data_IF_663163307936
#
_entry.id   IF_663163307936
#
_cell.length_a   1.000
_cell.length_b   1.000
_cell.length_c   1.000
_cell.angle_alpha   90.00
_cell.angle_beta   90.00
_cell.angle_gamma   90.00
#
_symmetry.space_group_name_H-M   'P 1'
#
loop_
_entity.id
_entity.type
_entity.pdbx_description
1 polymer ?
#
# COMPACT_ATOMS: atom_id res chain seq x y z
N UNK A 1 -2.66 22.98 15.44
CA UNK A 1 -3.96 22.39 14.28
C UNK A 1 -4.38 21.41 14.34
N UNK A 2 -3.64 20.28 14.65
CA UNK A 2 -3.66 18.61 14.92
C UNK A 2 -4.85 18.86 15.64
N UNK A 3 -4.51 19.08 16.78
CA UNK A 3 -5.73 18.87 18.17
C UNK A 3 -7.27 19.45 17.45
N UNK A 4 -7.11 20.89 16.90
CA UNK A 4 -8.44 21.33 16.65
C UNK A 4 -9.05 20.71 15.38
N UNK A 5 -8.58 20.12 14.16
CA UNK A 5 -9.14 19.51 13.61
C UNK A 5 -9.70 17.84 14.33
N UNK A 6 -8.97 17.62 14.87
CA UNK A 6 -9.20 16.29 16.09
C UNK A 6 -10.63 16.25 16.46
N UNK A 7 -10.26 18.09 17.38
CA UNK A 7 -11.66 17.76 18.40
C UNK A 7 -12.75 18.26 17.25
N UNK A 8 -13.28 18.91 15.96
CA UNK A 8 -14.22 18.89 15.45
C UNK A 8 -14.17 17.88 15.01
N UNK A 9 -13.79 17.19 14.40
CA UNK A 9 -14.14 15.47 14.06
C UNK A 9 -14.86 14.51 15.09
N UNK A 10 -14.48 14.39 16.67
CA UNK A 10 -15.03 13.87 17.49
C UNK A 10 -16.31 14.58 17.64
N UNK A 11 -17.01 15.67 17.30
CA UNK A 11 -18.29 16.51 17.28
C UNK A 11 -18.84 15.87 16.11
N UNK A 12 -18.05 15.61 14.90
CA UNK A 12 -18.67 15.76 13.80
C UNK A 12 -19.73 14.49 13.48
N UNK A 13 -18.99 13.38 13.89
CA UNK A 13 -19.09 11.91 13.80
C UNK A 13 -20.29 11.43 13.96
N UNK A 14 -20.43 12.02 15.34
CA UNK A 14 -22.39 11.31 16.03
C UNK A 14 -23.04 12.11 15.31
N UNK A 15 -22.93 13.44 15.32
CA UNK A 15 -24.10 13.92 14.59
C UNK A 15 -24.12 13.71 12.59
N UNK A 16 -22.93 13.47 12.17
CA UNK A 16 -23.06 12.95 10.75
C UNK A 16 -23.44 11.32 10.76
N UNK A 17 -23.42 10.63 11.81
CA UNK A 17 -23.91 9.54 11.95
C UNK A 17 -25.51 9.64 11.83
N UNK A 18 -26.18 10.80 12.77
CA UNK A 18 -27.90 10.30 13.31
C UNK A 18 -28.55 11.24 12.33
N UNK A 19 -27.63 11.49 10.91
CA UNK A 19 -28.09 12.65 9.45
C UNK A 19 -28.36 11.98 8.96
N UNK A 20 -27.97 10.58 8.52
CA UNK A 20 -27.82 9.87 7.63
C UNK A 20 -29.45 8.98 7.41
N UNK A 21 -29.94 8.30 6.34
CA UNK A 21 -30.93 7.97 6.11
C UNK A 21 -32.11 8.66 6.32
N UNK A 22 -32.38 9.87 6.14
CA UNK A 22 -33.50 11.09 6.28
C UNK A 22 -33.85 10.88 8.19
N UNK A 23 -32.64 10.99 8.88
CA UNK A 23 -32.36 11.26 10.10
C UNK A 23 -32.93 10.16 10.41
N UNK A 24 -32.91 8.53 10.38
CA UNK A 24 -33.81 7.53 10.90
C UNK A 24 -32.89 7.06 12.08
N UNK A 25 -31.45 7.70 12.69
CA UNK A 25 -30.86 6.87 13.71
C UNK A 25 -31.14 8.51 14.84
N UNK A 26 -31.48 9.41 14.50
CA UNK A 26 -31.90 10.39 15.64
C UNK A 26 -31.99 10.40 17.01
N UNK A 27 -33.01 9.18 17.81
CA UNK A 27 -33.13 9.01 18.69
C UNK A 27 -32.26 8.03 19.22
N UNK A 28 -31.16 7.54 18.50
CA UNK A 28 -29.70 7.10 18.92
C UNK A 28 -29.03 8.34 19.63
N UNK A 29 -28.89 9.29 19.70
CA UNK A 29 -28.17 10.45 20.05
C UNK A 29 -28.67 10.79 21.40
N UNK A 30 -28.08 9.60 22.46
CA UNK A 30 -27.96 10.61 23.90
C UNK A 30 -26.99 11.35 24.70
N UNK A 31 -26.96 11.93 25.74
CA UNK A 31 -26.24 12.48 26.61
C UNK A 31 -25.31 13.27 25.86
N UNK A 32 -26.09 13.82 24.36
CA UNK A 32 -25.29 14.73 23.56
C UNK A 32 -25.42 16.43 24.28
N UNK A 33 -25.79 17.37 25.11
CA UNK A 33 -25.64 18.19 25.80
C UNK A 33 -24.60 18.06 26.60
N UNK A 34 -24.20 16.51 27.22
CA UNK A 34 -22.66 16.39 28.05
C UNK A 34 -21.81 16.15 27.37
N UNK A 35 -21.74 15.59 26.26
CA UNK A 35 -20.87 15.42 25.65
C UNK A 35 -20.13 16.97 24.65
N UNK A 36 -21.22 17.73 24.22
CA UNK A 36 -20.89 18.86 23.55
C UNK A 36 -20.55 20.11 24.55
N UNK A 37 -21.04 20.15 25.80
CA UNK A 37 -20.19 21.31 26.59
C UNK A 37 -19.03 20.53 26.69
N UNK A 38 -18.23 18.93 26.92
CA UNK A 38 -17.00 19.20 27.23
C UNK A 38 -15.90 19.03 25.55
N UNK A 39 -16.71 19.07 24.66
CA UNK A 39 -15.84 19.49 23.28
C UNK A 39 -15.69 20.94 22.82
N UNK A 40 -16.73 21.43 23.44
CA UNK A 40 -16.75 23.21 23.29
C UNK A 40 -15.62 23.66 24.09
N UNK A 41 -15.83 23.38 25.20
CA UNK A 41 -15.06 23.58 26.33
C UNK A 41 -13.46 23.43 25.67
N UNK A 42 -13.04 22.33 25.13
CA UNK A 42 -11.24 21.86 24.80
C UNK A 42 -11.24 22.74 23.52
N UNK A 43 -12.64 22.73 22.51
CA UNK A 43 -12.51 23.75 21.68
C UNK A 43 -11.93 25.41 21.90
N UNK A 44 -12.63 25.68 22.49
CA UNK A 44 -12.39 27.10 23.58
C UNK A 44 -11.36 27.42 23.75
N UNK A 45 -10.76 26.41 24.57
CA UNK A 45 -8.77 26.51 24.67
C UNK A 45 -8.32 26.58 23.54
N UNK A 46 -8.28 25.73 22.45
CA UNK A 46 -7.10 25.18 21.71
C UNK A 46 -7.88 26.68 20.60
N UNK A 47 -8.92 27.09 20.23
CA UNK A 47 -9.21 28.17 19.09
C UNK A 47 -9.77 29.75 19.99
N UNK A 48 -9.75 30.01 20.86
CA UNK A 48 -10.46 31.14 22.15
C UNK A 48 -11.65 31.20 21.76
N UNK A 49 -12.02 32.16 22.57
CA UNK A 49 -13.58 32.71 22.41
C UNK A 49 -14.38 33.04 20.85
N UNK A 50 -14.98 32.34 20.57
CA UNK A 50 -15.56 32.69 19.24
C UNK A 50 -17.31 32.62 19.76
N UNK A 51 -17.82 33.16 18.77
CA UNK A 51 -19.42 33.42 18.89
C UNK A 51 -20.13 32.12 18.51
N UNK A 52 -19.42 31.20 17.45
CA UNK A 52 -19.74 30.19 16.64
C UNK A 52 -20.09 28.65 17.72
N UNK A 53 -18.62 28.99 18.53
CA UNK A 53 -18.53 27.95 19.75
C UNK A 53 -19.87 28.25 20.53
N UNK A 54 -20.27 29.30 21.03
CA UNK A 54 -21.13 29.74 22.04
C UNK A 54 -22.61 28.86 21.58
N UNK A 55 -22.72 29.27 20.15
CA UNK A 55 -23.78 29.25 19.42
C UNK A 55 -23.99 27.63 19.43
N UNK A 56 -22.83 26.50 19.10
CA UNK A 56 -22.74 25.57 19.29
C UNK A 56 -23.24 24.51 20.60
N UNK A 57 -22.69 25.25 21.78
CA UNK A 57 -23.49 25.64 22.95
C UNK A 57 -24.93 25.50 23.17
N UNK A 58 -25.42 26.35 22.69
CA UNK A 58 -27.05 26.86 23.15
C UNK A 58 -27.81 25.77 22.11
N UNK A 59 -27.25 25.06 21.28
CA UNK A 59 -27.98 23.99 20.38
C UNK A 59 -28.49 23.21 21.30
N UNK A 60 -27.76 22.38 21.74
CA UNK A 60 -27.76 21.01 22.33
C UNK A 60 -28.08 21.55 24.32
N UNK A 61 -28.34 22.68 24.91
CA UNK A 61 -29.05 22.40 25.94
C UNK A 61 -30.54 22.43 26.03
N UNK A 62 -30.45 21.12 26.71
CA UNK A 62 -31.76 20.77 26.72
C UNK A 62 -31.85 19.56 25.57
N UNK A 63 -30.80 19.16 24.86
CA UNK A 63 -30.93 18.26 23.36
C UNK A 63 -31.46 16.70 24.12
N UNK A 64 -31.39 16.04 25.24
CA UNK A 64 -31.65 14.82 25.02
C UNK A 64 -33.47 15.12 25.50
N UNK A 65 -33.93 15.92 25.72
CA UNK A 65 -35.63 15.89 26.07
C UNK A 65 -35.96 16.38 24.93
N UNK A 66 -35.71 16.76 24.04
CA UNK A 66 -36.49 17.19 22.99
C UNK A 66 -36.98 15.94 22.13
N UNK A 67 -38.19 16.38 20.91
CA UNK A 67 -38.86 15.76 20.19
C UNK A 67 -38.13 15.31 18.98
N UNK A 68 -38.27 14.16 18.78
CA UNK A 68 -37.18 13.99 17.42
C UNK A 68 -36.98 14.49 16.55
N UNK A 69 -38.87 15.98 15.95
CA UNK A 69 -38.50 16.63 14.84
C UNK A 69 -37.99 17.67 15.23
N UNK A 70 -37.45 18.23 16.39
CA UNK A 70 -36.66 19.17 17.00
C UNK A 70 -35.31 19.11 17.21
N UNK A 71 -34.95 17.66 17.32
CA UNK A 71 -33.44 17.07 17.55
C UNK A 71 -32.74 17.23 15.96
N UNK A 72 -33.59 16.72 14.79
CA UNK A 72 -33.13 16.72 13.40
C UNK A 72 -32.72 18.20 13.18
N UNK A 73 -33.70 19.27 13.87
CA UNK A 73 -33.58 20.52 12.87
C UNK A 73 -32.22 21.09 13.99
N UNK A 74 -32.08 21.18 15.12
CA UNK A 74 -30.38 21.38 15.74
C UNK A 74 -29.59 20.82 15.35
N UNK A 75 -29.70 19.44 14.93
CA UNK A 75 -28.49 18.56 14.23
C UNK A 75 -28.29 19.66 13.04
N UNK A 76 -29.50 19.42 11.96
CA UNK A 76 -29.08 20.10 11.02
C UNK A 76 -28.15 21.45 11.14
N UNK A 77 -28.89 22.57 11.83
CA UNK A 77 -27.95 23.96 12.27
C UNK A 77 -26.23 23.61 12.65
N UNK A 78 -25.97 22.80 13.76
CA UNK A 78 -25.07 22.25 14.20
C UNK A 78 -24.06 21.77 13.16
N UNK A 79 -24.54 21.08 12.01
CA UNK A 79 -24.02 21.07 11.02
C UNK A 79 -23.44 22.02 10.29
N UNK A 80 -24.23 22.66 9.98
CA UNK A 80 -23.93 23.75 9.16
C UNK A 80 -23.07 24.84 9.59
N UNK A 81 -22.89 25.40 11.52
CA UNK A 81 -22.42 26.01 12.10
C UNK A 81 -20.48 25.50 11.94
N UNK A 82 -20.67 24.30 12.18
CA UNK A 82 -19.57 23.16 12.37
C UNK A 82 -18.67 23.52 10.42
N UNK A 83 -19.39 23.16 9.74
CA UNK A 83 -18.98 23.42 8.29
C UNK A 83 -18.33 25.40 8.08
N UNK A 84 -19.49 26.38 8.53
CA UNK A 84 -18.79 27.85 8.44
C UNK A 84 -17.82 27.85 9.56
N UNK A 85 -17.37 26.81 10.77
CA UNK A 85 -16.39 26.95 11.64
C UNK A 85 -14.74 26.78 11.17
N UNK A 86 -15.33 25.79 10.21
CA UNK A 86 -14.02 24.79 9.22
C UNK A 86 -13.40 25.94 8.34
N UNK A 87 -14.34 26.81 7.58
CA UNK A 87 -14.05 27.47 6.37
C UNK A 87 -13.38 28.89 7.16
N UNK A 88 -13.83 29.38 8.61
CA UNK A 88 -13.09 30.12 8.94
C UNK A 88 -12.15 29.77 9.99
N UNK A 89 -10.76 29.76 8.49
CA UNK A 89 -8.89 29.49 9.40
C UNK A 89 -8.97 30.13 10.30
N UNK A 90 -8.13 30.32 11.69
CA UNK A 90 -7.90 31.34 12.35
C UNK A 90 -7.73 32.87 11.64
N UNK A 91 -8.54 33.51 13.02
CA UNK A 91 -8.68 35.11 12.36
C UNK A 91 -7.71 36.15 12.62
N UNK A 92 -6.91 36.44 11.59
CA UNK A 92 -5.29 37.34 11.98
C UNK A 92 -6.08 38.72 12.78
N UNK A 93 -4.99 38.82 14.34
CA UNK A 93 -4.98 40.22 14.51
C UNK A 93 -5.41 41.49 13.69
N UNK A 94 -6.45 42.35 13.83
CA UNK A 94 -6.42 43.23 13.32
C UNK A 94 -5.73 43.91 13.81
N UNK A 95 -5.11 45.00 12.83
CA UNK A 95 -4.65 46.51 13.22
C UNK A 95 -5.45 46.65 11.95
N UNK A 96 -5.68 48.19 11.66
CA UNK A 96 -6.67 48.56 10.34
C UNK A 96 -5.53 49.38 9.52
N UNK A 97 -5.63 49.11 8.19
CA UNK A 97 -5.33 50.34 7.22
C UNK A 97 -6.50 50.40 5.98
N UNK A 98 -6.45 52.01 5.56
CA UNK A 98 -7.83 51.59 4.88
C UNK A 98 -7.75 51.85 3.54
N UNK A 99 -9.05 52.06 2.84
CA UNK A 99 -9.64 51.55 1.87
C UNK A 99 -8.64 52.39 0.56
N UNK A 100 -8.65 51.29 -0.62
CA UNK A 100 -9.48 52.08 -2.02
C UNK A 100 -9.04 50.98 -2.85
N UNK A 101 -10.08 50.68 -4.01
CA UNK A 101 -10.30 50.39 -5.27
C UNK A 101 -9.44 49.80 -6.64
N UNK A 102 -9.86 49.05 -7.31
CA UNK A 102 -9.58 49.60 -8.82
C UNK A 102 -8.15 48.32 -9.22
N UNK A 103 -9.57 46.84 -9.77
CA UNK A 103 -8.90 46.12 -10.86
C UNK A 103 -8.44 47.00 -12.08
N UNK A 104 -7.28 46.37 -13.10
CA UNK A 104 -7.58 45.04 -13.72
C UNK A 104 -6.13 44.10 -13.58
N UNK A 105 -6.78 42.82 -14.26
CA UNK A 105 -6.11 41.86 -14.17
C UNK A 105 -4.82 41.63 -15.26
N UNK A 106 -3.55 41.70 -14.63
CA UNK A 106 -2.24 41.03 -14.98
C UNK A 106 -2.18 39.25 -14.75
N UNK A 107 -1.57 38.46 -15.77
CA UNK A 107 -1.43 37.09 -15.86
C UNK A 107 -0.56 37.08 -14.25
N UNK A 108 -0.72 35.83 -13.71
CA UNK A 108 -0.04 35.54 -12.35
C UNK A 108 1.22 35.34 -12.38
N UNK A 109 2.20 35.67 -11.34
CA UNK A 109 3.50 35.81 -11.24
C UNK A 109 3.93 33.79 -11.48
N UNK A 110 4.59 33.27 -12.49
CA UNK A 110 5.51 31.83 -12.51
C UNK A 110 5.70 32.31 -11.27
N UNK A 111 5.67 31.61 -10.27
CA UNK A 111 6.37 30.84 -8.95
C UNK A 111 7.86 30.39 -9.26
N UNK A 112 8.68 31.31 -9.26
CA UNK A 112 9.73 30.58 -9.89
C UNK A 112 10.24 29.31 -9.05
N UNK A 113 9.91 27.82 -9.84
CA UNK A 113 10.27 26.95 -8.88
C UNK A 113 11.79 26.78 -8.58
N UNK A 114 12.50 26.68 -7.77
CA UNK A 114 13.46 26.50 -7.01
C UNK A 114 13.96 25.22 -7.92
N UNK A 115 15.07 25.11 -9.01
CA UNK A 115 15.49 24.28 -10.10
C UNK A 115 15.65 23.27 -9.40
N UNK A 116 14.86 22.14 -8.81
CA UNK A 116 15.38 20.31 -8.97
C UNK A 116 14.19 20.16 -10.27
N UNK A 117 15.15 19.79 -11.16
CA UNK A 117 14.32 18.67 -12.67
C UNK A 117 13.13 18.18 -12.01
N UNK A 118 11.89 17.90 -11.98
CA UNK A 118 10.97 17.32 -12.11
C UNK A 118 11.36 15.67 -12.40
N UNK A 119 12.00 14.98 -11.64
CA UNK A 119 11.80 13.48 -12.26
C UNK A 119 10.46 13.04 -12.26
N UNK A 120 10.65 12.64 -13.86
CA UNK A 120 9.27 11.66 -14.08
C UNK A 120 9.91 9.91 -14.25
N UNK A 121 9.01 9.44 -13.91
CA UNK A 121 9.15 7.95 -13.87
C UNK A 121 9.62 7.43 -15.07
N UNK A 122 9.60 7.94 -16.31
CA UNK A 122 10.65 7.52 -17.28
C UNK A 122 12.14 7.87 -17.68
N UNK A 123 12.01 8.61 -16.79
CA UNK A 123 13.43 9.31 -16.00
C UNK A 123 14.68 7.94 -16.46
N UNK A 124 15.81 7.74 -17.01
CA UNK A 124 17.03 6.80 -16.89
C UNK A 124 17.18 7.19 -15.27
N UNK A 125 17.18 5.97 -14.61
CA UNK A 125 17.69 5.79 -13.53
C UNK A 125 19.12 6.54 -12.92
N UNK A 126 20.29 6.90 -13.81
CA UNK A 126 21.67 7.50 -13.93
C UNK A 126 21.30 8.84 -13.47
N UNK A 127 20.22 9.15 -13.73
CA UNK A 127 19.82 10.74 -13.41
C UNK A 127 19.44 10.96 -12.31
N UNK A 128 18.98 10.17 -11.18
CA UNK A 128 18.78 10.15 -10.08
C UNK A 128 19.98 10.43 -8.99
N UNK A 129 19.67 11.72 -8.25
CA UNK A 129 21.03 12.03 -7.50
C UNK A 129 21.46 10.38 -6.48
N UNK A 130 22.77 10.52 -6.56
CA UNK A 130 23.59 8.97 -5.94
C UNK A 130 23.51 8.16 -6.46
N UNK A 131 22.76 7.77 -8.26
CA UNK A 131 22.82 6.52 -9.07
C UNK A 131 24.17 7.43 -10.19
N UNK A 132 24.95 7.28 -10.30
CA UNK A 132 26.17 7.47 -11.50
C UNK A 132 25.86 6.24 -12.65
N UNK A 133 27.01 6.64 -13.49
CA UNK A 133 26.58 5.76 -14.47
C UNK A 133 27.15 4.32 -14.05
N UNK A 134 28.04 4.19 -13.20
CA UNK A 134 28.49 2.77 -12.83
C UNK A 134 27.68 1.83 -11.93
N UNK A 135 26.45 2.81 -11.18
CA UNK A 135 25.63 2.27 -10.32
C UNK A 135 24.28 1.76 -11.68
N UNK A 136 24.01 2.64 -12.04
CA UNK A 136 23.24 2.64 -13.34
C UNK A 136 23.32 0.89 -14.26
N UNK A 137 25.17 1.14 -14.48
CA UNK A 137 24.80 -0.66 -15.08
C UNK A 137 24.70 -1.96 -14.35
N UNK A 138 25.26 -1.49 -13.56
CA UNK A 138 24.86 -2.79 -12.42
C UNK A 138 23.26 -2.84 -12.05
N UNK A 139 22.39 -1.88 -11.75
CA UNK A 139 20.92 -2.07 -11.48
C UNK A 139 20.45 -2.23 -12.60
N UNK A 140 20.88 -1.99 -13.78
CA UNK A 140 20.42 -2.59 -15.52
C UNK A 140 20.50 -4.35 -14.94
N UNK A 141 21.52 -4.94 -14.49
CA UNK A 141 21.74 -6.49 -14.59
C UNK A 141 20.47 -7.01 -13.95
N UNK A 142 19.95 -5.93 -12.89
CA UNK A 142 18.27 -6.58 -12.17
C UNK A 142 17.62 -5.96 -12.94
N UNK A 143 17.49 -5.65 -14.13
CA UNK A 143 16.23 -4.64 -14.74
C UNK A 143 15.85 -3.77 -14.35
N UNK A 144 16.85 -3.25 -14.01
CA UNK A 144 16.32 -1.80 -13.41
C UNK A 144 16.95 -0.40 -14.25
N UNK A 145 16.40 0.17 -15.34
CA UNK A 145 17.05 0.82 -16.19
C UNK A 145 16.18 2.67 -16.09
N UNK A 146 15.15 2.51 -15.16
CA UNK A 146 14.25 3.82 -14.93
C UNK A 146 13.87 3.72 -13.62
N UNK A 147 13.33 5.11 -13.41
CA UNK A 147 12.72 5.30 -12.17
C UNK A 147 11.52 4.08 -11.50
N UNK A 148 10.61 4.01 -12.63
CA UNK A 148 9.57 3.30 -12.22
C UNK A 148 10.44 1.99 -11.92
N UNK A 149 10.90 1.32 -12.66
CA UNK A 149 11.30 0.11 -12.60
C UNK A 149 12.10 0.18 -11.34
N UNK A 150 13.02 0.86 -10.86
CA UNK A 150 13.61 0.68 -9.12
C UNK A 150 12.22 0.98 -8.56
N UNK A 151 11.24 2.09 -8.19
CA UNK A 151 10.01 2.18 -7.36
C UNK A 151 9.23 0.90 -7.47
N UNK A 152 9.12 0.28 -8.65
CA UNK A 152 8.14 -1.01 -8.69
C UNK A 152 9.19 -2.13 -8.26
N UNK A 153 10.88 -2.05 -8.04
CA UNK A 153 11.21 -2.99 -7.47
C UNK A 153 10.96 -3.53 -5.69
N UNK A 154 9.63 -4.06 -5.41
CA UNK A 154 9.78 -3.68 -3.96
C UNK A 154 10.91 -5.31 -3.17
N UNK A 155 11.20 -4.96 -2.23
CA UNK A 155 11.67 -6.04 -1.70
C UNK A 155 10.78 -7.35 -1.48
N UNK A 156 11.46 -8.25 -1.32
CA UNK A 156 10.55 -9.53 -1.62
C UNK A 156 10.80 -10.66 0.04
N UNK A 157 11.04 -9.97 1.39
CA UNK A 157 10.98 -10.18 2.34
C UNK A 157 11.14 -8.52 3.13
N UNK A 158 11.45 -8.96 4.24
CA UNK A 158 11.49 -8.10 5.53
C UNK A 158 11.79 -9.14 7.13
N UNK A 159 13.11 -8.46 7.50
CA UNK A 159 13.81 -8.60 8.84
C UNK A 159 13.66 -7.55 9.69
N UNK A 160 13.78 -8.37 10.88
CA UNK A 160 13.73 -7.44 12.28
C UNK A 160 15.09 -7.29 12.39
N UNK A 161 15.86 -6.13 12.08
CA UNK A 161 17.09 -6.09 12.82
C UNK A 161 16.90 -4.74 13.79
N UNK A 162 15.60 -4.91 14.56
CA UNK A 162 15.63 -3.39 15.34
C UNK A 162 15.40 -4.14 16.96
N UNK A 163 15.15 -5.14 17.01
CA UNK A 163 15.09 -5.64 18.19
C UNK A 163 16.52 -6.10 18.70
N UNK A 164 17.37 -5.29 19.11
CA UNK A 164 18.54 -5.57 19.90
C UNK A 164 18.49 -6.45 20.92
N UNK A 165 18.41 -7.80 20.87
CA UNK A 165 18.99 -8.62 21.93
C UNK A 165 20.36 -8.05 22.98
N UNK A 166 20.35 -8.34 24.16
CA UNK A 166 21.06 -8.47 24.62
C UNK A 166 21.93 -9.73 24.79
N UNK A 167 23.48 -9.77 24.78
CA UNK A 167 23.74 -10.93 24.32
C UNK A 167 23.77 -12.38 25.45
N UNK A 168 23.49 -11.99 26.95
CA UNK A 168 23.42 -12.64 27.59
C UNK A 168 22.01 -13.48 27.60
N UNK A 169 21.43 -13.25 27.09
CA UNK A 169 19.67 -13.36 26.54
C UNK A 169 19.58 -14.39 25.16
N UNK A 170 21.11 -14.58 24.55
CA UNK A 170 20.37 -15.44 23.32
C UNK A 170 20.17 -16.42 23.44
N UNK A 171 19.27 -17.16 22.34
CA UNK A 171 18.86 -18.81 22.22
C UNK A 171 19.34 -18.97 20.97
N UNK A 172 19.85 -20.41 21.73
CA UNK A 172 20.05 -21.11 20.12
C UNK A 172 19.02 -21.68 19.47
N UNK A 173 19.81 -21.64 18.43
CA UNK A 173 18.45 -21.50 17.24
C UNK A 173 17.82 -20.68 16.39
N UNK A 174 17.81 -19.82 16.93
CA UNK A 174 16.63 -18.50 16.59
C UNK A 174 17.59 -17.95 16.19
N UNK A 175 17.13 -16.97 14.87
CA UNK A 175 17.85 -15.83 14.29
C UNK A 175 17.59 -14.81 15.36
N UNK A 176 19.01 -13.97 15.41
CA UNK A 176 18.38 -13.20 16.48
C UNK A 176 19.81 -11.95 15.74
N UNK A 177 19.53 -10.74 16.34
CA UNK A 177 20.10 -9.23 16.29
C UNK A 177 20.92 -8.76 17.52
N UNK A 178 21.96 -8.52 17.62
CA UNK A 178 22.94 -8.04 18.89
C UNK A 178 23.66 -6.82 18.13
N UNK A 179 24.02 -5.77 19.22
CA UNK A 179 24.73 -4.93 19.25
C UNK A 179 25.83 -4.76 20.08
N UNK A 180 26.72 -4.32 19.71
CA UNK A 180 28.08 -4.64 21.05
C UNK A 180 29.37 -3.99 20.42
N UNK A 181 30.57 -3.88 21.62
CA UNK A 181 31.82 -3.09 20.68
C UNK A 181 32.88 -4.33 20.76
N UNK A 182 33.71 -4.06 19.53
CA UNK A 182 34.53 -5.17 18.68
C UNK A 182 35.29 -5.45 20.18
N UNK A 183 35.81 -6.73 20.75
CA UNK A 183 36.56 -7.25 21.76
C UNK A 183 38.20 -7.63 20.89
N UNK A 184 37.80 -8.21 20.09
CA UNK A 184 38.69 -9.47 19.25
C UNK A 184 38.31 -9.50 17.85
N UNK A 185 39.45 -9.47 17.06
CA UNK A 185 39.56 -9.78 15.44
C UNK A 185 40.06 -10.64 15.09
N UNK A 186 40.39 -11.96 15.12
CA UNK A 186 41.35 -12.86 14.91
C UNK A 186 41.18 -13.48 13.75
N UNK A 187 42.41 -14.13 12.85
CA UNK A 187 42.15 -15.26 11.67
C UNK A 187 42.75 -16.43 12.89
N UNK A 188 42.05 -17.50 12.93
CA UNK A 188 42.05 -18.53 13.22
C UNK A 188 42.18 -19.91 11.60
N UNK A 189 43.39 -20.54 12.20
CA UNK A 189 43.49 -21.68 11.31
C UNK A 189 42.98 -23.18 12.18
N UNK A 190 41.99 -24.04 11.72
CA UNK A 190 42.09 -25.05 11.85
C UNK A 190 42.94 -26.14 11.40
N UNK A 191 42.96 -26.84 12.60
CA UNK A 191 44.32 -27.80 12.94
C UNK A 191 44.33 -28.77 11.52
N UNK A 192 42.69 -28.96 11.41
CA UNK A 192 42.76 -30.44 10.24
C UNK A 192 42.42 -30.28 8.88
N UNK A 193 42.02 -28.79 8.74
CA UNK A 193 41.55 -28.74 6.94
C UNK A 193 41.99 -27.59 6.67
N UNK A 194 43.11 -26.67 6.87
CA UNK A 194 43.83 -25.52 6.72
C UNK A 194 42.72 -24.50 6.25
N UNK A 195 41.81 -24.56 6.46
CA UNK A 195 40.12 -23.54 6.28
C UNK A 195 40.53 -22.40 7.11
N UNK A 196 40.77 -21.36 6.97
CA UNK A 196 40.99 -19.94 7.58
C UNK A 196 39.58 -19.50 7.99
N UNK A 197 39.30 -19.23 9.05
CA UNK A 197 38.45 -18.79 9.86
C UNK A 197 38.64 -17.22 10.55
N UNK A 198 37.48 -16.02 9.98
CA UNK A 198 37.90 -15.03 11.09
C UNK A 198 36.73 -14.87 11.54
N UNK A 199 37.16 -14.60 13.40
CA UNK A 199 36.67 -14.87 14.44
C UNK A 199 36.34 -13.29 14.55
N UNK A 200 35.18 -12.87 14.96
CA UNK A 200 35.05 -11.56 15.55
C UNK A 200 33.87 -11.67 17.11
N UNK A 201 34.66 -11.35 18.18
CA UNK A 201 34.21 -11.17 19.23
C UNK A 201 33.44 -10.03 19.74
N UNK A 202 32.21 -10.11 19.86
CA UNK A 202 31.82 -8.72 20.22
C UNK A 202 31.17 -8.86 21.94
N UNK A 203 31.53 -7.78 22.33
CA UNK A 203 30.24 -7.72 23.53
C UNK A 203 29.42 -6.58 24.08
N UNK A 204 28.37 -6.32 24.06
CA UNK A 204 27.64 -5.61 24.89
C UNK A 204 28.27 -5.24 26.35
N UNK A 205 28.67 -5.56 27.37
CA UNK A 205 29.03 -5.21 28.82
C UNK A 205 28.20 -6.31 29.37
N UNK A 206 26.92 -7.02 28.10
CA UNK A 206 26.27 -8.37 29.18
C UNK A 206 26.74 -9.74 28.98
N UNK A 207 26.86 -9.80 28.05
CA UNK A 207 27.91 -11.27 27.35
C UNK A 207 28.92 -10.68 26.33
N UNK A 208 29.08 -11.84 25.86
CA UNK A 208 29.88 -12.09 24.47
C UNK A 208 29.40 -12.88 23.62
N UNK A 209 29.52 -12.71 22.10
CA UNK A 209 29.05 -13.77 21.09
C UNK A 209 30.48 -13.75 19.99
N UNK A 210 30.38 -15.18 19.31
CA UNK A 210 31.54 -14.90 18.43
C UNK A 210 30.83 -14.88 16.79
N UNK A 211 31.13 -14.53 16.07
CA UNK A 211 31.07 -14.46 14.55
C UNK A 211 32.06 -14.90 13.97
N UNK A 212 31.76 -16.09 13.53
CA UNK A 212 32.88 -16.84 12.50
C UNK A 212 32.55 -17.06 10.99
N UNK A 213 33.26 -16.33 10.25
CA UNK A 213 33.08 -16.49 8.94
C UNK A 213 34.62 -17.35 8.04
N UNK A 214 33.82 -18.72 7.52
CA UNK A 214 34.77 -19.32 7.10
C UNK A 214 35.10 -18.97 5.65
N UNK A 215 36.32 -19.15 5.35
CA UNK A 215 37.47 -18.59 4.16
C UNK A 215 37.21 -17.23 4.00
N UNK A 216 36.72 -16.37 5.04
CA UNK A 216 36.75 -14.81 4.66
C UNK A 216 37.62 -13.69 5.06
N UNK A 217 38.95 -14.09 5.16
CA UNK A 217 40.26 -13.33 6.04
C UNK A 217 40.38 -12.30 5.67
N UNK A 218 39.78 -12.05 4.48
CA UNK A 218 40.16 -10.13 4.03
C UNK A 218 39.38 -9.57 5.23
N UNK A 219 38.48 -10.08 5.85
CA UNK A 219 37.11 -9.12 6.35
C UNK A 219 38.16 -8.41 7.96
N UNK A 220 39.42 -8.98 8.52
CA UNK A 220 40.01 -8.21 9.83
C UNK A 220 40.64 -6.90 9.58
N UNK A 221 40.57 -6.73 7.74
CA UNK A 221 40.70 -5.21 7.84
C UNK A 221 39.70 -4.37 7.68
N UNK A 222 38.54 -4.53 8.27
CA UNK A 222 37.49 -4.02 8.09
C UNK A 222 37.08 -3.66 10.07
N UNK A 223 37.56 -4.30 10.86
CA UNK A 223 37.29 -4.56 12.03
C UNK A 223 38.14 -3.79 12.76
N UNK A 224 37.95 -3.27 13.84
CA UNK A 224 39.08 -2.57 14.80
C UNK A 224 38.05 -2.71 15.60
N UNK A 225 38.89 -3.41 17.21
CA UNK A 225 38.73 -2.72 18.42
C UNK A 225 37.84 -2.10 19.19
N UNK A 226 37.25 -1.94 19.75
CA UNK A 226 36.44 -0.72 20.64
C UNK A 226 34.92 -0.11 19.67
N UNK A 227 35.55 -0.23 17.98
CA UNK A 227 34.02 -0.23 16.97
C UNK A 227 33.17 -1.04 17.71
N UNK A 228 32.00 0.03 17.54
CA UNK A 228 30.53 -0.50 17.62
C UNK A 228 30.05 -1.68 16.46
N UNK A 229 29.56 -2.68 16.74
CA UNK A 229 28.86 -4.09 15.38
C UNK A 229 27.41 -4.07 15.83
N UNK A 230 26.78 -4.36 14.88
CA UNK A 230 25.48 -4.82 14.83
C UNK A 230 25.85 -6.21 14.02
N UNK A 231 25.52 -7.53 14.86
CA UNK A 231 25.51 -9.15 14.21
C UNK A 231 24.11 -9.62 14.46
N UNK A 232 23.81 -10.00 12.79
CA UNK A 232 22.28 -10.61 12.74
C UNK A 232 22.77 -11.75 12.40
N UNK A 233 22.38 -13.03 12.91
CA UNK A 233 22.69 -14.73 12.66
C UNK A 233 21.76 -15.39 13.48
N UNK A 234 21.66 -16.55 13.15
CA UNK A 234 21.56 -17.89 13.98
C UNK A 234 22.41 -17.99 15.06
N UNK A 235 21.87 -18.11 16.30
CA UNK A 235 22.89 -18.40 17.15
C UNK A 235 23.22 -19.85 17.55
N UNK A 236 24.13 -20.44 17.38
CA UNK A 236 24.86 -21.51 17.54
C UNK A 236 25.22 -22.00 19.41
N UNK A 237 24.70 -22.83 19.47
CA UNK A 237 25.61 -22.98 20.99
C UNK A 237 26.84 -24.02 20.37
N UNK A 238 28.51 -23.39 20.90
CA UNK A 238 29.53 -23.97 20.43
C UNK A 238 29.84 -24.91 21.87
N UNK A 239 29.73 -26.47 21.56
CA UNK A 239 30.10 -27.25 22.76
C UNK A 239 31.97 -27.54 22.89
N UNK A 240 32.23 -26.74 21.84
CA UNK A 240 33.98 -27.10 21.92
C UNK A 240 34.64 -25.41 22.97
N UNK A 241 33.54 -24.46 22.78
CA UNK A 241 33.71 -23.48 23.75
C UNK A 241 32.87 -23.38 24.58
N UNK A 242 32.50 -24.41 26.12
CA UNK A 242 32.07 -24.06 26.57
C UNK A 242 30.21 -23.90 26.41
N UNK A 243 29.92 -23.78 25.47
CA UNK A 243 28.55 -23.85 25.12
C UNK A 243 28.38 -22.11 24.87
N UNK A 244 29.57 -21.33 24.73
CA UNK A 244 29.58 -19.83 23.95
C UNK A 244 28.78 -19.69 22.70
N UNK A 245 28.07 -18.32 22.65
CA UNK A 245 26.85 -18.31 21.58
C UNK A 245 27.99 -18.07 20.23
N UNK A 246 27.38 -18.51 19.70
CA UNK A 246 28.71 -18.18 18.34
C UNK A 246 27.22 -18.10 17.22
N UNK A 247 27.88 -17.33 16.20
CA UNK A 247 26.78 -17.24 14.61
C UNK A 247 27.49 -17.45 13.63
N UNK A 248 27.72 -18.51 12.69
CA UNK A 248 27.92 -18.55 11.56
C UNK A 248 28.10 -18.20 10.35
N UNK A 249 28.40 -17.18 9.74
CA UNK A 249 28.15 -16.21 8.59
C UNK A 249 27.64 -15.29 8.62
N UNK A 250 27.44 -14.69 10.07
CA UNK A 250 26.33 -13.56 10.44
C UNK A 250 26.40 -12.37 9.41
N UNK A 251 25.44 -11.55 9.45
CA UNK A 251 25.53 -10.64 8.71
C UNK A 251 26.03 -9.36 9.83
N UNK A 252 26.76 -8.15 9.25
CA UNK A 252 27.28 -7.21 10.30
C UNK A 252 27.12 -6.21 9.80
N UNK A 253 26.92 -5.21 10.60
CA UNK A 253 27.44 -3.65 10.16
C UNK A 253 28.10 -2.85 11.48
N UNK A 254 28.91 -2.18 10.92
CA UNK A 254 29.50 -1.19 11.88
C UNK A 254 29.20 -0.21 11.99
N UNK A 255 28.99 0.27 12.82
CA UNK A 255 28.58 1.88 13.13
C UNK A 255 29.34 2.94 13.94
N UNK A 256 29.54 3.59 12.33
CA UNK A 256 30.88 4.52 12.78
C UNK A 256 30.09 5.67 13.27
N UNK A 257 31.12 6.36 13.97
CA UNK A 257 30.86 7.36 15.41
C UNK A 257 30.31 9.08 14.31
N UNK A 258 30.07 8.61 12.90
CA UNK A 258 29.08 9.98 12.35
C UNK A 258 28.06 9.80 12.17
N UNK A 259 27.25 11.22 12.59
CA UNK A 259 25.97 11.01 12.95
C UNK A 259 24.89 11.17 11.69
N UNK A 260 23.83 9.99 11.27
CA UNK A 260 22.63 10.31 10.86
C UNK A 260 22.65 9.12 9.45
N UNK A 261 23.79 8.45 9.39
CA UNK A 261 23.70 8.03 7.67
C UNK A 261 23.51 6.44 7.79
N UNK A 262 24.14 5.79 8.97
CA UNK A 262 24.32 4.19 9.24
C UNK A 262 23.44 3.09 9.14
N UNK A 263 21.66 4.09 9.94
CA UNK A 263 20.58 3.38 10.35
C UNK A 263 20.12 2.93 8.93
N UNK A 264 20.78 2.56 7.88
CA UNK A 264 19.78 2.05 6.98
C UNK A 264 19.56 0.42 6.86
N UNK A 265 20.64 0.19 7.41
CA UNK A 265 20.37 -1.63 7.79
C UNK A 265 20.73 -2.35 9.02
N UNK A 266 20.67 -1.46 9.83
CA UNK A 266 19.92 -2.02 11.34
C UNK A 266 19.32 -1.27 12.28
N UNK A 267 18.70 -1.02 13.05
CA UNK A 267 17.59 -0.81 13.87
C UNK A 267 16.14 -0.57 13.68
N UNK A 268 16.40 -1.01 12.81
CA UNK A 268 14.72 -1.66 12.52
C UNK A 268 14.21 -2.21 11.67
N UNK A 269 12.97 -2.20 11.03
CA UNK A 269 12.58 -3.12 9.45
C UNK A 269 13.69 -3.42 8.60
N UNK A 270 14.32 -3.88 8.12
CA UNK A 270 15.09 -4.09 7.09
C UNK A 270 14.51 -4.85 5.85
N UNK A 271 14.54 -4.25 4.78
CA UNK A 271 13.82 -4.89 3.19
C UNK A 271 14.57 -5.33 2.83
N UNK A 272 14.97 -6.65 2.16
CA UNK A 272 15.78 -7.22 1.66
C UNK A 272 14.91 -7.89 0.12
N UNK A 273 15.55 -7.18 -0.71
CA UNK A 273 15.60 -7.58 -2.17
C UNK A 273 16.82 -8.57 -2.74
N UNK A 274 16.08 -9.42 -4.28
CA UNK A 274 16.37 -10.19 -4.88
C UNK A 274 17.91 -9.85 -5.43
N UNK A 275 19.03 -10.35 -5.08
CA UNK A 275 20.20 -9.98 -5.71
C UNK A 275 20.76 -10.61 -6.48
N UNK A 276 21.42 -10.51 -7.26
CA UNK A 276 22.29 -11.31 -8.40
C UNK A 276 23.98 -11.48 -8.65
N UNK A 277 24.60 -11.56 -8.98
CA UNK A 277 25.92 -11.94 -8.72
C UNK A 277 26.91 -11.05 -9.26
N UNK A 278 27.45 -10.90 -8.16
CA UNK A 278 28.15 -9.45 -8.04
C UNK A 278 27.05 -8.22 -7.69
N UNK A 279 26.35 -7.80 -7.13
CA UNK A 279 25.63 -7.01 -6.36
C UNK A 279 25.29 -7.49 -5.03
N UNK A 280 25.48 -6.92 -3.88
CA UNK A 280 25.12 -7.49 -2.41
C UNK A 280 23.71 -6.60 -2.22
N UNK A 281 22.96 -7.21 -1.11
CA UNK A 281 21.56 -6.95 -0.88
C UNK A 281 21.49 -5.46 -0.09
N UNK A 282 22.89 -5.30 0.81
CA UNK A 282 23.15 -3.68 1.14
C UNK A 282 23.61 -2.57 -0.12
N UNK A 283 23.69 -3.17 -0.94
CA UNK A 283 24.40 -2.14 -2.23
C UNK A 283 22.98 -1.48 -2.73
N UNK A 284 22.06 -2.58 -2.76
CA UNK A 284 20.93 -2.64 -3.87
C UNK A 284 20.00 -1.98 -2.48
N UNK A 285 20.31 -2.06 -1.22
CA UNK A 285 19.34 -1.33 -0.69
C UNK A 285 19.57 0.01 0.08
N UNK A 286 21.00 0.85 0.03
CA UNK A 286 21.85 2.02 0.16
C UNK A 286 20.83 2.51 -1.35
N UNK A 287 21.22 1.87 -2.62
CA UNK A 287 20.85 2.60 -3.80
C UNK A 287 19.41 3.09 -4.00
N UNK A 288 18.22 2.00 -3.33
CA UNK A 288 16.94 2.35 -3.03
C UNK A 288 16.79 3.55 -2.34
N UNK A 289 17.29 3.36 -0.88
CA UNK A 289 16.81 4.13 -0.40
C UNK A 289 17.39 5.85 -0.87
N UNK A 290 18.30 5.95 -1.73
CA UNK A 290 18.84 6.83 -2.04
C UNK A 290 17.47 7.38 -3.38
N UNK A 291 17.15 6.89 -4.45
CA UNK A 291 16.02 6.73 -5.05
C UNK A 291 14.40 7.11 -4.60
N UNK A 292 13.99 6.48 -3.72
CA UNK A 292 12.97 6.45 -2.86
C UNK A 292 12.76 8.25 -2.00
N UNK A 293 13.99 8.18 -1.81
CA UNK A 293 14.35 9.60 -0.63
C UNK A 293 14.09 10.72 -1.73
N UNK A 294 14.64 10.62 -3.04
CA UNK A 294 14.33 11.35 -4.21
C UNK A 294 13.46 11.72 -5.52
N UNK A 295 12.22 10.88 -5.25
CA UNK A 295 12.02 10.54 -5.78
C UNK A 295 10.03 10.74 -5.44
N UNK A 296 9.98 9.87 -4.02
CA UNK A 296 8.51 9.82 -4.09
C UNK A 296 8.05 11.04 -3.42
N UNK A 297 8.74 11.99 -2.91
CA UNK A 297 8.02 13.24 -2.40
C UNK A 297 7.19 14.66 -3.18
N UNK A 298 7.84 13.65 -4.13
CA UNK A 298 7.42 14.68 -6.13
C UNK A 298 6.18 13.95 -6.58
N UNK A 299 6.25 12.65 -6.58
CA UNK A 299 5.22 11.63 -7.20
C UNK A 299 3.49 11.86 -7.08
N UNK A 300 3.12 12.31 -8.52
CA UNK A 300 1.55 12.23 -8.75
C UNK A 300 0.86 11.21 -8.39
N UNK A 301 -0.22 10.88 -7.36
CA UNK A 301 -1.10 10.11 -7.37
C UNK A 301 -1.88 9.45 -8.61
N UNK A 302 -1.85 8.26 -9.29
CA UNK A 302 -2.48 7.87 -10.45
C UNK A 302 -3.88 7.78 -9.89
N UNK A 303 -4.08 7.77 -8.81
CA UNK A 303 -5.67 7.63 -7.87
C UNK A 303 -6.30 8.97 -7.92
N UNK A 304 -7.44 9.51 -8.47
CA UNK A 304 -8.19 10.72 -7.69
C UNK A 304 -8.29 10.42 -6.09
N UNK A 305 -8.06 12.06 -5.85
CA UNK A 305 -8.21 11.84 -4.04
C UNK A 305 -9.60 11.63 -3.75
N UNK A 306 -10.71 11.81 -4.64
CA UNK A 306 -11.63 11.27 -3.99
C UNK A 306 -11.66 9.42 -3.89
N UNK A 307 -11.47 9.03 -4.07
CA UNK A 307 -10.87 7.07 -4.16
C UNK A 307 -10.09 7.13 -2.88
N UNK A 308 -8.92 8.03 -2.94
CA UNK A 308 -7.92 8.01 -1.96
C UNK A 308 -8.89 8.16 -0.58
N UNK A 309 -9.44 8.83 -0.38
CA UNK A 309 -10.51 9.39 0.46
C UNK A 309 -11.30 8.26 0.89
N UNK A 310 -12.60 7.73 -0.04
CA UNK A 310 -13.15 6.64 -0.02
C UNK A 310 -12.65 5.41 0.78
N UNK A 311 -11.41 4.85 -0.11
CA UNK A 311 -10.93 3.74 0.40
C UNK A 311 -10.28 3.57 1.18
N UNK A 312 -9.56 4.71 2.55
CA UNK A 312 -8.63 4.99 3.04
C UNK A 312 -7.25 4.10 2.39
N UNK A 313 -7.22 4.70 1.27
CA UNK A 313 -5.93 4.68 0.99
C UNK A 313 -4.52 5.56 1.15
N UNK A 314 -3.34 5.29 1.71
CA UNK A 314 -2.32 5.83 1.34
C UNK A 314 -1.78 6.71 0.32
N UNK A 315 -1.17 7.94 -0.01
CA UNK A 315 -1.08 8.53 -0.79
C UNK A 315 0.25 7.75 -1.63
N UNK A 316 0.41 7.66 -3.18
CA UNK A 316 1.55 7.19 -3.97
C UNK A 316 2.72 7.02 -3.13
N UNK A 317 3.24 8.16 -2.99
CA UNK A 317 4.56 8.34 -2.84
C UNK A 317 4.87 8.03 -0.98
N UNK A 318 3.64 8.17 -0.10
CA UNK A 318 3.93 7.26 1.04
C UNK A 318 3.88 5.59 0.52
N UNK A 319 2.88 5.53 0.00
CA UNK A 319 2.96 3.48 -0.10
C UNK A 319 4.34 3.07 -0.80
N UNK A 320 4.61 3.85 -1.18
CA UNK A 320 5.92 3.34 -1.87
C UNK A 320 7.53 3.38 -1.00
N UNK A 321 7.13 4.69 -0.22
CA UNK A 321 8.29 4.63 0.69
C UNK A 321 7.90 3.96 2.14
N UNK A 322 6.51 3.08 2.21
CA UNK A 322 6.42 2.19 3.54
C UNK A 322 6.84 1.16 3.20
N UNK A 323 6.18 0.67 1.62
CA UNK A 323 6.39 -0.61 1.27
C UNK A 323 8.34 -0.61 1.39
N UNK A 324 9.45 0.31 0.71
CA UNK A 324 10.50 0.07 0.59
C UNK A 324 11.12 0.54 1.75
N UNK A 325 10.60 1.19 3.01
CA UNK A 325 11.43 0.89 4.05
C UNK A 325 10.61 1.68 5.06
N UNK A 326 9.75 0.58 5.59
CA UNK A 326 8.48 0.74 6.65
C UNK A 326 8.75 1.36 7.68
N UNK A 327 8.10 2.25 8.04
CA UNK A 327 8.88 3.18 9.38
C UNK A 327 7.56 3.07 10.23
N UNK A 328 6.38 3.05 9.76
CA UNK A 328 5.08 3.11 10.72
C UNK A 328 4.24 1.53 11.03
N UNK A 329 4.35 0.59 10.21
CA UNK A 329 4.30 -0.84 10.14
C UNK A 329 5.78 -1.47 10.98
N UNK A 330 5.06 -1.81 12.22
CA UNK A 330 6.03 -3.06 12.80
C UNK A 330 6.13 -4.19 12.63
N UNK A 331 4.93 -4.51 12.53
CA UNK A 331 4.88 -6.19 12.33
C UNK A 331 5.31 -6.88 11.39
N UNK A 332 6.62 -7.95 11.13
CA UNK A 332 7.49 -8.31 9.98
C UNK A 332 6.38 -9.29 9.34
N UNK A 333 5.20 -10.16 10.15
CA UNK A 333 4.15 -11.03 10.05
C UNK A 333 3.60 -10.17 8.66
N UNK A 334 3.14 -9.29 9.09
CA UNK A 334 2.16 -8.08 7.65
C UNK A 334 2.91 -7.79 6.67
N UNK A 335 3.77 -7.43 6.88
CA UNK A 335 4.78 -7.08 5.80
C UNK A 335 5.26 -8.08 4.84
N UNK A 336 5.93 -9.13 5.30
CA UNK A 336 6.10 -10.37 4.85
C UNK A 336 4.56 -11.18 4.02
N UNK A 337 3.17 -10.96 4.44
CA UNK A 337 2.41 -11.47 3.87
C UNK A 337 1.92 -10.23 2.87
N UNK A 338 2.49 -9.15 2.88
CA UNK A 338 1.79 -7.60 1.76
C UNK A 338 0.60 -7.57 2.15
N UNK A 339 0.23 -7.24 3.70
CA UNK A 339 -1.23 -7.19 3.97
C UNK A 339 -0.92 -5.93 4.65
N UNK A 340 0.58 -4.84 4.89
CA UNK A 340 -0.11 -3.67 5.69
C UNK A 340 -0.50 -2.80 4.32
N UNK A 341 -1.04 -1.77 4.95
CA UNK A 341 -1.78 -0.68 4.13
C UNK A 341 -1.17 -0.04 3.12
N UNK A 342 0.14 -0.31 2.46
CA UNK A 342 1.17 0.70 1.48
C UNK A 342 0.74 -0.54 0.70
N UNK A 343 0.76 -2.06 1.04
CA UNK A 343 0.71 -3.02 0.15
C UNK A 343 -0.49 -2.77 -0.41
N UNK A 344 -1.16 -3.25 0.14
CA UNK A 344 -3.12 -2.69 -0.02
C UNK A 344 -3.12 -1.64 -1.11
N UNK A 345 -2.68 -0.70 -0.88
CA UNK A 345 -2.93 0.46 -1.65
C UNK A 345 -1.90 -0.05 -2.68
N UNK A 346 -0.76 -0.29 -2.98
CA UNK A 346 -0.01 -1.03 -4.30
C UNK A 346 -0.97 -1.64 -5.33
N UNK A 347 -1.47 -2.86 -4.09
CA UNK A 347 -2.39 -3.62 -5.12
C UNK A 347 -3.59 -3.12 -5.35
N UNK A 348 -4.41 -2.21 -4.94
CA UNK A 348 -5.35 -1.71 -5.11
C UNK A 348 -5.34 -1.05 -6.28
N UNK A 349 -4.06 -0.12 -6.55
CA UNK A 349 -3.54 1.07 -7.57
C UNK A 349 -3.77 -0.08 -8.98
N UNK A 350 -2.76 -1.56 -8.71
CA UNK A 350 -2.88 -2.38 -10.15
C UNK A 350 -3.89 -2.77 -10.34
N UNK A 351 -5.06 -3.27 -9.97
CA UNK A 351 -6.43 -4.03 -10.06
C UNK A 351 -7.06 -2.84 -10.55
N UNK A 352 -6.94 -1.59 -10.16
CA UNK A 352 -7.88 -0.46 -10.50
C UNK A 352 -7.02 0.07 -11.67
N UNK A 353 -6.11 -0.09 -12.57
CA UNK A 353 -5.73 0.47 -13.58
C UNK A 353 -6.02 -0.77 -14.15
N UNK A 354 -5.66 -1.88 -14.16
CA UNK A 354 -6.13 -2.88 -14.98
C UNK A 354 -7.96 -2.95 -15.07
N UNK A 355 -8.82 -2.71 -14.48
CA UNK A 355 -10.12 -2.80 -14.12
C UNK A 355 -10.45 -1.36 -14.84
N UNK A 356 -9.96 -0.46 -15.08
CA UNK A 356 -10.59 1.02 -15.56
C UNK A 356 -9.59 0.45 -17.10
N UNK A 357 -9.19 -0.17 -17.75
CA UNK A 357 -8.35 -0.18 -18.80
C UNK A 357 -9.61 -1.41 -19.45
N UNK A 358 -9.88 -2.06 -18.86
CA UNK A 358 -10.86 -2.88 -19.38
C UNK A 358 -12.42 -2.62 -19.22
N UNK A 359 -12.74 -1.77 -18.40
CA UNK A 359 -14.07 -0.89 -18.23
C UNK A 359 -13.88 0.02 -19.73
N UNK A 360 -13.37 0.93 -19.86
CA UNK A 360 -12.63 1.77 -21.06
C UNK A 360 -12.82 0.61 -22.68
N UNK A 361 -12.42 -0.24 -22.19
CA UNK A 361 -12.54 -1.19 -23.71
C UNK A 361 -13.67 -1.41 -23.81
N UNK A 362 -14.64 -2.01 -22.79
CA UNK A 362 -16.13 -2.44 -22.80
C UNK A 362 -17.04 -1.48 -23.22
N UNK A 363 -16.66 0.11 -22.77
CA UNK A 363 -17.64 1.20 -22.99
C UNK A 363 -16.65 1.36 -25.00
N UNK A 364 -15.71 1.66 -25.14
CA UNK A 364 -15.41 1.65 -26.32
C UNK A 364 -16.10 0.45 -27.48
N UNK A 365 -16.13 -0.55 -27.39
CA UNK A 365 -17.09 -1.69 -27.53
C UNK A 365 -18.61 -1.01 -27.84
N UNK A 366 -19.26 -0.91 -26.59
CA UNK A 366 -20.72 -0.69 -26.56
C UNK A 366 -21.16 0.53 -27.41
N UNK A 367 -20.44 1.65 -26.84
CA UNK A 367 -20.44 2.87 -27.55
C UNK A 367 -20.35 2.90 -29.34
N UNK A 368 -19.63 2.20 -29.57
CA UNK A 368 -18.80 2.43 -31.09
C UNK A 368 -19.89 1.36 -32.16
N UNK A 369 -20.42 0.44 -31.47
CA UNK A 369 -21.22 -0.77 -31.79
C UNK A 369 -22.36 -1.20 -31.63
N UNK A 370 -23.57 -0.69 -32.38
CA UNK A 370 -25.18 -1.15 -31.92
C UNK A 370 -24.99 -2.80 -32.60
N UNK A 371 -25.24 -3.65 -31.29
CA UNK A 371 -25.68 -4.69 -31.58
C UNK A 371 -27.14 -5.31 -32.33
N UNK A 372 -26.91 -6.32 -32.99
CA UNK A 372 -27.95 -6.94 -33.37
C UNK A 372 -29.00 -7.91 -32.04
N UNK A 373 -29.95 -7.55 -32.01
CA UNK A 373 -30.78 -8.11 -31.00
C UNK A 373 -31.36 -9.48 -31.93
N UNK A 374 -31.42 -10.12 -30.79
CA UNK A 374 -32.06 -11.65 -31.57
C UNK A 374 -33.60 -11.87 -30.36
N UNK A 375 -34.47 -12.86 -31.38
CA UNK A 375 -35.34 -12.96 -31.01
C UNK A 375 -35.00 -14.53 -29.84
N UNK A 376 -35.94 -14.62 -28.98
CA UNK A 376 -35.85 -15.87 -28.12
C UNK A 376 -35.80 -17.45 -29.73
N UNK A 377 -35.05 -18.27 -29.21
CA UNK A 377 -35.53 -19.43 -30.06
C UNK A 377 -36.49 -20.46 -29.82
N UNK A 378 -37.62 -20.15 -30.44
CA UNK A 378 -38.79 -21.02 -30.30
C UNK A 378 -39.25 -22.32 -30.49
N UNK A 379 -38.61 -22.42 -32.05
CA UNK A 379 -38.67 -23.94 -32.62
C UNK A 379 -37.19 -25.17 -32.87
N UNK A 380 -36.23 -24.31 -32.53
CA UNK A 380 -35.12 -25.27 -32.85
C UNK A 380 -34.27 -25.49 -31.28
N UNK A 381 -34.21 -25.06 -30.36
CA UNK A 381 -33.77 -25.10 -29.21
C UNK A 381 -34.69 -26.22 -28.26
N UNK A 382 -35.92 -25.88 -28.59
CA UNK A 382 -37.23 -27.13 -28.38
C UNK A 382 -37.03 -28.63 -29.10
N UNK A 383 -36.81 -28.73 -30.22
CA UNK A 383 -36.39 -30.00 -30.88
C UNK A 383 -35.26 -29.64 -30.58
N UNK A 384 -33.71 -29.73 -30.29
CA UNK A 384 -32.72 -29.85 -29.77
C UNK A 384 -33.31 -30.94 -28.74
N UNK A 385 -33.87 -29.99 -27.62
CA UNK A 385 -34.30 -30.33 -26.03
C UNK A 385 -34.66 -31.79 -26.03
N UNK A 386 -35.65 -31.91 -27.18
CA UNK A 386 -36.15 -33.30 -27.24
C UNK A 386 -35.43 -34.35 -28.16
N UNK A 387 -34.49 -34.50 -28.40
CA UNK A 387 -33.44 -35.24 -28.92
C UNK A 387 -32.17 -35.49 -28.08
N UNK A 388 -32.00 -34.96 -27.16
CA UNK A 388 -30.95 -34.61 -26.27
C UNK A 388 -31.01 -36.30 -25.33
N UNK A 389 -30.50 -37.32 -25.35
CA UNK A 389 -30.97 -38.28 -24.56
C UNK A 389 -30.39 -37.47 -22.99
N UNK A 390 -30.19 -36.79 -22.54
CA UNK A 390 -30.28 -36.12 -20.77
C UNK A 390 -30.72 -34.90 -20.81
N UNK A 391 -31.62 -34.54 -19.76
CA UNK A 391 -32.03 -33.23 -19.43
C UNK A 391 -30.71 -32.63 -19.07
N UNK A 392 -30.62 -31.24 -19.51
CA UNK A 392 -29.79 -30.21 -19.59
C UNK A 392 -30.02 -30.04 -17.52
N UNK A 393 -28.97 -29.82 -17.10
CA UNK A 393 -28.70 -29.34 -15.56
C UNK A 393 -28.92 -28.00 -14.88
N UNK A 394 -29.13 -27.88 -14.25
CA UNK A 394 -29.85 -26.25 -13.41
C UNK A 394 -28.78 -25.37 -13.85
N UNK A 395 -27.32 -25.69 -13.76
CA UNK A 395 -26.52 -25.09 -14.34
C UNK A 395 -26.16 -24.62 -15.90
N UNK A 396 -26.54 -25.93 -16.40
CA UNK A 396 -26.75 -25.31 -18.37
C UNK A 396 -27.67 -24.27 -18.71
N UNK A 397 -29.11 -24.46 -17.31
CA UNK A 397 -30.16 -24.07 -17.91
C UNK A 397 -30.45 -22.34 -17.83
N UNK A 398 -29.52 -22.12 -16.57
CA UNK A 398 -28.96 -21.30 -15.85
C UNK A 398 -28.23 -19.79 -16.61
N UNK A 399 -27.32 -21.10 -17.41
CA UNK A 399 -26.60 -20.19 -18.54
C UNK A 399 -27.12 -19.81 -19.84
N UNK A 400 -28.12 -20.58 -20.13
CA UNK A 400 -28.80 -20.92 -21.36
C UNK A 400 -29.55 -19.47 -21.74
N UNK A 401 -30.32 -19.47 -20.25
CA UNK A 401 -31.56 -18.38 -20.24
C UNK A 401 -30.31 -17.00 -20.08
N UNK A 402 -29.18 -16.64 -19.23
CA UNK A 402 -28.23 -15.91 -19.65
C UNK A 402 -27.49 -15.19 -20.30
N UNK A 403 -27.41 -16.52 -21.52
CA UNK A 403 -27.11 -16.18 -23.18
C UNK A 403 -28.09 -15.50 -23.83
N UNK A 404 -29.03 -15.99 -23.48
CA UNK A 404 -30.63 -16.12 -24.75
C UNK A 404 -30.75 -14.11 -23.69
N UNK A 405 -30.63 -13.81 -22.79
CA UNK A 405 -30.95 -12.55 -22.47
C UNK A 405 -29.95 -11.45 -23.32
N UNK A 406 -28.50 -12.14 -23.09
CA UNK A 406 -27.90 -10.92 -23.81
C UNK A 406 -27.86 -11.05 -25.27
N UNK A 407 -28.71 -12.41 -25.51
CA UNK A 407 -28.42 -11.77 -27.24
C UNK A 407 -30.27 -11.35 -27.58
N UNK A 408 -30.63 -11.00 -26.81
CA UNK A 408 -32.15 -10.13 -26.56
C UNK A 408 -31.68 -8.57 -26.79
N UNK A 409 -30.38 -8.70 -26.67
CA UNK A 409 -30.33 -7.14 -25.75
C UNK A 409 -29.95 -6.40 -27.54
N UNK A 410 -29.96 -4.96 -27.62
CA UNK A 410 -29.73 -4.37 -28.59
C UNK A 410 -27.58 -3.97 -28.46
N UNK A 411 -27.23 -4.30 -27.98
CA UNK A 411 -25.50 -4.32 -27.37
C UNK A 411 -24.77 -6.11 -27.84
N UNK A 412 -23.59 -5.51 -28.36
CA UNK A 412 -22.98 -7.26 -28.74
C UNK A 412 -22.87 -8.04 -27.34
N UNK A 413 -23.16 -9.54 -27.61
CA UNK A 413 -23.22 -10.36 -26.15
C UNK A 413 -21.35 -10.62 -26.44
N UNK A 414 -20.60 -10.41 -25.09
CA UNK A 414 -19.20 -10.99 -25.19
C UNK A 414 -19.43 -11.66 -23.53
N UNK A 415 -19.31 -12.66 -23.42
CA UNK A 415 -19.56 -14.10 -22.39
C UNK A 415 -18.95 -15.16 -22.74
N UNK A 416 -17.63 -15.51 -21.33
CA UNK A 416 -17.07 -16.82 -21.42
C UNK A 416 -18.19 -17.70 -20.79
N UNK A 417 -17.76 -18.77 -20.67
CA UNK A 417 -18.91 -19.89 -20.40
C UNK A 417 -17.79 -20.96 -20.15
N UNK A 418 -17.69 -20.93 -18.76
CA UNK A 418 -16.35 -21.75 -17.86
C UNK A 418 -17.09 -22.69 -16.87
N UNK A 419 -16.48 -23.74 -17.07
CA UNK A 419 -17.30 -25.09 -16.61
C UNK A 419 -15.89 -26.42 -17.11
N UNK A 420 -15.70 -27.36 -16.03
CA UNK A 420 -15.16 -28.27 -16.43
C UNK A 420 -15.46 -29.12 -17.38
N UNK A 421 -14.06 -29.70 -17.69
CA UNK A 421 -14.28 -30.94 -18.92
C UNK A 421 -15.62 -31.61 -18.68
N UNK A 422 -16.59 -32.30 -19.42
CA UNK A 422 -17.28 -32.87 -19.90
C UNK A 422 -18.49 -31.80 -19.01
N UNK A 423 -18.63 -31.22 -18.42
CA UNK A 423 -19.75 -30.38 -17.88
C UNK A 423 -20.86 -29.77 -19.11
N UNK A 424 -20.48 -30.64 -19.95
CA UNK A 424 -21.56 -29.94 -21.67
C UNK A 424 -21.92 -28.57 -21.84
N UNK A 425 -20.40 -28.05 -22.02
CA UNK A 425 -19.94 -26.28 -22.45
C UNK A 425 -21.00 -26.39 -23.69
N UNK A 426 -20.33 -27.61 -24.58
CA UNK A 426 -21.05 -27.17 -26.39
C UNK A 426 -22.10 -27.37 -26.48
N UNK A 427 -23.39 -28.40 -25.27
CA UNK A 427 -24.42 -28.01 -25.70
C UNK A 427 -25.08 -26.43 -25.66
N UNK A 428 -24.50 -25.81 -24.73
CA UNK A 428 -25.41 -24.66 -24.49
C UNK A 428 -24.38 -23.46 -25.58
N UNK A 429 -23.25 -23.81 -26.12
CA UNK A 429 -22.92 -23.05 -27.66
C UNK A 429 -23.68 -23.51 -28.71
N UNK A 430 -24.28 -24.89 -28.67
CA UNK A 430 -25.09 -25.36 -29.81
C UNK A 430 -26.32 -24.46 -29.56
N UNK A 431 -26.99 -24.32 -28.44
CA UNK A 431 -27.92 -23.49 -27.98
C UNK A 431 -27.99 -21.94 -28.52
N UNK A 432 -26.58 -21.50 -28.08
CA UNK A 432 -26.55 -20.27 -28.91
C UNK A 432 -26.61 -19.97 -30.25
N UNK A 433 -26.09 -20.57 -30.87
CA UNK A 433 -26.08 -20.87 -32.55
C UNK A 433 -27.32 -21.39 -32.94
N UNK A 434 -28.15 -22.28 -32.87
CA UNK A 434 -29.69 -22.04 -33.02
C UNK A 434 -30.44 -20.95 -33.10
N UNK A 435 -30.48 -20.29 -32.09
CA UNK A 435 -31.16 -18.38 -31.52
C UNK A 435 -30.33 -17.93 -32.86
N UNK A 436 -29.26 -17.63 -33.01
CA UNK A 436 -28.95 -16.90 -33.97
C UNK A 436 -29.30 -17.51 -35.83
N UNK A 437 -29.01 -18.60 -35.85
CA UNK A 437 -29.71 -19.48 -36.95
C UNK A 437 -31.54 -19.25 -37.37
N UNK A 438 -32.08 -19.12 -36.29
CA UNK A 438 -33.00 -19.50 -36.38
C UNK A 438 -33.92 -17.60 -36.61
N UNK A 439 -33.00 -16.85 -36.09
CA UNK A 439 -32.81 -15.38 -36.83
C UNK A 439 -32.66 -14.82 -37.82
N UNK A 440 -31.96 -16.03 -38.77
CA UNK A 440 -31.97 -15.64 -40.41
C UNK A 440 -30.36 -15.51 -40.27
N UNK A 441 -29.61 -15.57 -39.31
CA UNK A 441 -28.25 -15.17 -39.22
C UNK A 441 -27.05 -16.30 -39.36
N UNK A 442 -25.95 -16.30 -39.45
CA UNK A 442 -25.17 -17.35 -39.53
C UNK A 442 -24.48 -17.47 -38.15
N UNK A 443 -24.09 -18.73 -37.99
CA UNK A 443 -23.13 -19.06 -36.28
C UNK A 443 -21.96 -19.59 -36.78
N UNK A 444 -20.88 -19.22 -36.11
CA UNK A 444 -19.13 -19.48 -36.51
C UNK A 444 -18.72 -20.29 -35.13
N UNK A 445 -18.38 -21.51 -35.15
CA UNK A 445 -17.92 -22.43 -34.09
C UNK A 445 -16.24 -22.45 -34.31
N UNK A 446 -15.46 -21.95 -33.51
CA UNK A 446 -14.50 -22.14 -33.98
C UNK A 446 -13.33 -22.70 -32.88
N UNK A 447 -12.88 -23.77 -33.27
CA UNK A 447 -11.73 -25.06 -32.48
C UNK A 447 -9.74 -24.33 -32.47
N UNK A 448 -9.19 -24.40 -31.70
CA UNK A 448 -7.99 -24.10 -31.83
C UNK A 448 -6.97 -24.55 -32.45
N UNK A 449 -7.22 -26.11 -32.94
CA UNK A 449 -6.90 -27.14 -33.98
C UNK A 449 -8.09 -27.90 -34.92
N UNK A 450 -7.15 -28.20 -35.95
CA UNK A 450 -7.96 -29.13 -37.26
C UNK A 450 -8.83 -30.03 -36.42
N UNK A 451 -8.04 -31.23 -35.83
CA UNK A 451 -8.06 -31.95 -34.71
C UNK A 451 -9.67 -31.99 -33.62
N UNK A 452 -10.13 -30.94 -33.14
CA UNK A 452 -10.82 -30.49 -32.73
C UNK A 452 -11.99 -30.00 -33.80
N UNK A 453 -11.95 -29.45 -34.72
CA UNK A 453 -12.85 -29.09 -35.55
C UNK A 453 -13.54 -30.05 -36.29
#
# INVERSE_FOLDING_TARGET
MDDLKTTLERIRKPLTFAARDDFAHIRSLADMERFMRVQVSELRRLAGPGNGLSELERLFEGFDGLQPGEKKERVRKAMGLLEALEKRGPAPHHEPTPATAGSPSRPAPQREQSGGQAISLTTPIQYCKGIGPKRAEVLKKIGIATVDDALSYLPWRYEDRGNLKKMSRLTPGAYETVSGSVVSAEVVQTKRQRVKIFELVVSDGSGFVTGSWFNQAFMKKAFKTGQKVVLSGVVKSNPYRGNAPQMDNPDYEVLDSGEGEDLIHTGRTVPIYRATAGLSVRAIRTMMKQIIDSCTASLPDPLPDELIGKYGLLPAGEALTEVHFPAREKNIDVLNRGTSAAHRRLSFEELFVLELGLALRKQGLSAVKKGISFKPSMRLEPQLRKQLPFALTKAQERVVAEIQRDMTADRPMNRLVQGDVGCGKTVVAMIAALTAIENGYQACIMAPTEILA
#
